data_IF_365885523194
#
_entry.id   IF_365885523194
#
_cell.length_a   1.000
_cell.length_b   1.000
_cell.length_c   1.000
_cell.angle_alpha   90.00
_cell.angle_beta   90.00
_cell.angle_gamma   90.00
#
_symmetry.space_group_name_H-M   'P 1'
#
loop_
_entity.id
_entity.type
_entity.pdbx_description
1 polymer ?
#
# COMPACT_ATOMS: atom_id res chain seq x y z
N UNK A 1 3.33 -35.58 17.39
CA UNK A 1 2.26 -35.79 15.92
C UNK A 1 3.06 -34.47 15.16
N UNK A 2 3.85 -34.46 14.60
CA UNK A 2 4.01 -33.40 13.23
C UNK A 2 3.11 -32.26 12.87
N UNK A 3 2.87 -31.48 12.70
CA UNK A 3 1.38 -30.92 11.91
C UNK A 3 2.08 -30.73 10.58
N UNK A 4 1.13 -30.89 9.41
CA UNK A 4 1.53 -30.88 7.96
C UNK A 4 2.15 -29.05 8.08
N UNK A 5 2.91 -28.53 6.96
CA UNK A 5 2.84 -26.97 6.50
C UNK A 5 1.99 -26.81 6.07
N UNK A 6 0.72 -26.16 6.52
CA UNK A 6 -0.47 -25.79 5.75
C UNK A 6 -0.20 -25.23 3.78
N UNK A 7 -0.58 -24.97 3.33
CA UNK A 7 -0.69 -24.50 2.26
C UNK A 7 -0.64 -22.90 2.25
N UNK A 8 0.28 -22.50 1.60
CA UNK A 8 0.35 -20.89 1.69
C UNK A 8 -1.01 -20.31 0.88
N UNK A 9 -1.89 -20.23 1.50
CA UNK A 9 -3.06 -19.95 0.36
C UNK A 9 -2.71 -18.25 0.24
N UNK A 10 -2.73 -18.08 -0.71
CA UNK A 10 -3.10 -17.04 -1.21
C UNK A 10 -3.58 -16.08 -0.61
N UNK A 11 -3.87 -15.53 0.64
CA UNK A 11 -4.88 -14.55 1.44
C UNK A 11 -5.45 -13.89 0.97
N UNK A 12 -6.48 -14.02 -0.36
CA UNK A 12 -7.27 -12.96 -0.92
C UNK A 12 -7.95 -12.52 0.15
N UNK A 13 -7.25 -10.63 0.60
CA UNK A 13 -7.99 -9.48 1.53
C UNK A 13 -9.45 -9.99 1.11
N UNK A 14 -10.40 -9.88 2.13
CA UNK A 14 -11.97 -9.71 1.92
C UNK A 14 -12.33 -8.61 1.06
N UNK A 15 -12.00 -7.34 1.14
CA UNK A 15 -11.87 -6.04 1.04
C UNK A 15 -11.39 -6.15 -0.91
N UNK A 16 -10.21 -7.10 -1.15
CA UNK A 16 -9.96 -7.22 -2.60
C UNK A 16 -10.87 -7.95 -3.31
N UNK A 17 -11.54 -8.91 -2.95
CA UNK A 17 -12.38 -10.24 -2.64
C UNK A 17 -13.83 -9.35 -3.77
N UNK A 18 -14.49 -8.38 -2.35
CA UNK A 18 -15.47 -7.57 -2.56
C UNK A 18 -15.02 -6.52 -3.35
N UNK A 19 -14.35 -6.01 -3.74
CA UNK A 19 -13.98 -5.16 -4.88
C UNK A 19 -13.67 -5.22 -5.68
N UNK A 20 -13.15 -6.72 -6.34
CA UNK A 20 -13.48 -7.66 -7.44
C UNK A 20 -14.50 -7.78 -8.01
N UNK A 21 -16.17 -8.27 -7.12
CA UNK A 21 -17.23 -8.72 -7.26
C UNK A 21 -18.21 -7.47 -7.53
N UNK A 22 -17.19 -6.31 -7.05
CA UNK A 22 -18.06 -4.92 -7.52
C UNK A 22 -18.02 -4.77 -8.99
N UNK A 23 -16.80 -4.67 -9.25
CA UNK A 23 -16.48 -4.54 -10.63
C UNK A 23 -16.70 -5.65 -11.60
N UNK A 24 -17.20 -7.06 -11.58
CA UNK A 24 -17.43 -7.55 -12.25
C UNK A 24 -19.24 -7.53 -12.34
N UNK A 25 -19.70 -7.22 -10.87
CA UNK A 25 -21.06 -6.86 -11.56
C UNK A 25 -21.32 -5.01 -12.03
N UNK A 26 -20.61 -4.52 -12.36
CA UNK A 26 -20.78 -2.89 -12.53
C UNK A 26 -21.44 -2.25 -11.65
N UNK A 27 -20.89 -2.71 -10.25
CA UNK A 27 -21.59 -1.91 -8.98
C UNK A 27 -20.29 -0.95 -8.24
N UNK A 28 -19.09 -1.09 -9.54
CA UNK A 28 -17.98 -0.43 -8.50
C UNK A 28 -18.19 1.16 -8.95
N UNK A 29 -17.66 1.78 -7.40
CA UNK A 29 -17.91 3.32 -8.07
C UNK A 29 -16.25 3.61 -8.29
N UNK A 30 -16.24 4.79 -9.64
CA UNK A 30 -14.87 5.13 -10.00
C UNK A 30 -14.19 5.78 -9.12
N UNK A 31 -14.53 6.42 -8.57
CA UNK A 31 -14.10 7.44 -6.92
C UNK A 31 -12.63 6.30 -6.07
N UNK A 32 -13.77 4.88 -5.93
CA UNK A 32 -13.08 3.99 -5.21
C UNK A 32 -12.44 3.20 -5.86
N UNK A 33 -12.20 3.35 -7.26
CA UNK A 33 -11.35 2.30 -8.37
C UNK A 33 -10.15 3.11 -8.35
N UNK A 34 -10.38 4.10 -8.52
CA UNK A 34 -9.17 5.27 -8.56
C UNK A 34 -8.29 5.38 -7.10
N UNK A 35 -8.93 5.27 -6.35
CA UNK A 35 -8.45 5.46 -4.57
C UNK A 35 -7.75 3.86 -4.93
N UNK A 36 -8.44 3.12 -4.80
CA UNK A 36 -7.58 1.65 -4.84
C UNK A 36 -7.02 1.57 -5.72
N UNK A 37 -6.68 1.62 -6.87
CA UNK A 37 -5.59 1.66 -7.63
C UNK A 37 -4.33 2.40 -7.28
N UNK A 38 -4.48 4.00 -6.55
CA UNK A 38 -3.23 4.57 -6.02
C UNK A 38 -3.13 3.79 -4.96
N UNK A 39 -3.77 3.47 -4.14
CA UNK A 39 -3.20 2.67 -2.48
C UNK A 39 -2.53 1.28 -2.31
N UNK A 40 -3.06 0.17 -3.68
CA UNK A 40 -2.55 -1.12 -4.23
C UNK A 40 -1.30 -1.14 -4.11
N UNK A 41 -1.19 -0.05 -5.26
CA UNK A 41 0.46 0.18 -6.41
C UNK A 41 1.79 0.36 -5.81
N UNK A 42 1.49 1.00 -4.10
CA UNK A 42 2.63 1.38 -3.40
C UNK A 42 3.42 0.73 -2.31
N UNK A 43 2.76 -0.21 -1.75
CA UNK A 43 2.97 -1.23 -1.26
C UNK A 43 4.12 -2.56 -1.62
N UNK A 44 3.30 -2.78 -2.84
CA UNK A 44 4.44 -3.87 -3.71
C UNK A 44 5.59 -2.96 -4.18
N UNK A 45 5.56 -1.44 -4.10
CA UNK A 45 6.90 -1.14 -4.59
C UNK A 45 7.97 -0.88 -3.48
N UNK A 46 7.30 -0.97 -2.15
CA UNK A 46 8.00 -0.47 -0.66
C UNK A 46 9.14 -1.86 -0.91
N UNK A 47 8.81 -2.67 -1.16
CA UNK A 47 9.56 -4.07 -1.10
C UNK A 47 8.95 -4.60 0.50
N UNK A 48 7.94 -4.10 0.79
CA UNK A 48 6.76 -4.45 2.02
C UNK A 48 6.77 -5.83 2.30
N UNK A 49 6.85 -6.59 3.36
CA UNK A 49 6.53 -8.07 3.30
C UNK A 49 5.28 -7.53 4.57
N UNK A 50 4.71 -8.69 4.72
CA UNK A 50 3.59 -9.03 5.56
C UNK A 50 4.39 -8.28 7.51
N UNK A 51 5.11 -7.81 7.33
CA UNK A 51 5.35 -7.85 8.78
C UNK A 51 5.86 -5.95 8.34
N UNK A 52 6.06 -5.66 7.61
CA UNK A 52 6.44 -4.09 7.53
C UNK A 52 5.32 -3.26 7.67
N UNK A 53 5.71 -2.26 8.32
CA UNK A 53 4.91 -1.51 9.26
C UNK A 53 4.72 -0.62 8.64
N UNK A 54 3.63 -0.18 7.29
CA UNK A 54 3.69 1.06 6.68
C UNK A 54 1.84 1.43 6.25
N UNK A 55 1.79 2.26 5.67
CA UNK A 55 0.56 2.25 5.59
C UNK A 55 0.46 3.65 4.00
N UNK A 56 -0.62 2.98 3.12
CA UNK A 56 -0.64 4.21 2.42
C UNK A 56 -2.39 4.41 2.07
N UNK A 57 -2.84 6.14 1.55
CA UNK A 57 -4.52 6.21 1.78
C UNK A 57 -4.22 7.17 0.87
N UNK A 58 -5.32 7.26 -0.19
CA UNK A 58 -5.78 8.00 -1.08
C UNK A 58 -6.91 8.89 -0.76
N UNK A 59 -6.55 10.27 -1.35
CA UNK A 59 -8.47 11.23 -1.10
C UNK A 59 -8.12 11.61 -2.25
N UNK A 60 -9.00 11.85 -2.81
CA UNK A 60 -10.15 12.16 -4.32
C UNK A 60 -10.86 13.73 -4.30
N UNK A 61 -10.42 15.00 -4.95
CA UNK A 61 -11.03 16.26 -4.90
C UNK A 61 -11.38 16.33 -6.27
N UNK A 62 -12.55 16.56 -6.80
CA UNK A 62 -12.98 16.32 -8.35
C UNK A 62 -11.62 16.11 -9.32
N UNK A 63 -11.07 16.42 -10.00
CA UNK A 63 -9.64 16.21 -11.08
C UNK A 63 -8.35 15.90 -10.47
N UNK A 64 -8.23 15.94 -8.80
CA UNK A 64 -7.23 16.16 -8.36
C UNK A 64 -6.99 15.14 -6.97
N UNK A 65 -5.77 13.97 -7.03
CA UNK A 65 -5.56 13.03 -6.06
C UNK A 65 -4.30 13.68 -5.07
N UNK A 66 -4.81 13.35 -3.69
CA UNK A 66 -3.49 13.21 -3.01
C UNK A 66 -3.16 11.94 -2.42
N UNK A 67 -2.39 10.95 -2.43
CA UNK A 67 -1.70 10.20 -1.95
C UNK A 67 -0.78 10.28 -0.40
N UNK A 68 -1.10 9.66 0.62
CA UNK A 68 -0.48 9.82 1.62
C UNK A 68 0.15 8.57 1.96
N UNK A 69 1.30 8.30 2.06
CA UNK A 69 2.19 7.03 2.64
C UNK A 69 2.88 6.96 3.43
N UNK A 70 3.15 6.10 4.54
CA UNK A 70 4.02 6.18 5.39
C UNK A 70 4.89 4.88 6.06
N UNK A 71 6.07 5.01 6.11
CA UNK A 71 6.65 3.63 6.90
C UNK A 71 7.36 4.06 8.52
N UNK A 72 6.96 2.75 9.30
CA UNK A 72 7.25 3.25 10.69
C UNK A 72 8.48 2.35 11.36
N UNK A 73 8.65 3.00 12.09
CA UNK A 73 10.02 1.59 12.47
C UNK A 73 8.93 0.98 13.53
N UNK A 74 9.60 -0.68 13.48
CA UNK A 74 8.97 -1.58 13.83
C UNK A 74 8.31 -1.25 15.52
N UNK A 75 8.90 -0.51 16.32
CA UNK A 75 8.88 -0.06 17.64
C UNK A 75 8.75 1.00 18.27
N UNK A 76 8.21 1.49 16.77
CA UNK A 76 7.43 2.78 16.87
C UNK A 76 7.68 4.15 16.50
N UNK A 77 9.45 4.00 17.21
CA UNK A 77 10.32 5.17 17.42
C UNK A 77 10.59 6.34 16.27
N UNK A 78 10.02 5.80 15.56
CA UNK A 78 10.65 6.56 13.92
C UNK A 78 9.13 6.42 12.70
N UNK A 79 8.74 7.30 12.05
CA UNK A 79 7.65 7.65 10.95
C UNK A 79 8.25 8.36 9.65
N UNK A 80 8.50 7.83 9.02
CA UNK A 80 8.34 8.62 7.77
C UNK A 80 7.30 8.87 6.76
N UNK A 81 6.66 9.99 6.42
CA UNK A 81 5.38 10.21 5.81
C UNK A 81 5.78 10.81 4.42
N UNK A 82 5.20 10.56 3.30
CA UNK A 82 5.04 11.06 2.21
C UNK A 82 3.71 12.06 1.49
N UNK A 83 3.28 12.77 1.17
CA UNK A 83 2.53 13.50 0.37
C UNK A 83 2.70 13.57 -1.22
N UNK A 84 2.05 12.93 -2.15
CA UNK A 84 2.14 13.08 -3.56
C UNK A 84 0.51 13.54 -3.71
N UNK A 85 0.66 14.83 -4.87
CA UNK A 85 -0.29 15.21 -5.41
C UNK A 85 -0.17 14.89 -7.04
N UNK A 86 -1.34 14.59 -7.66
CA UNK A 86 -1.38 14.41 -9.07
C UNK A 86 -3.00 14.25 -9.84
N UNK A 87 -3.14 13.92 -10.70
CA UNK A 87 -4.68 13.72 -11.51
C UNK A 87 -5.26 12.38 -10.80
N UNK A 88 -6.57 12.16 -10.60
CA UNK A 88 -6.98 11.18 -10.61
C UNK A 88 -6.91 10.54 -11.95
N UNK A 89 -6.29 10.74 -13.00
CA UNK A 89 -6.18 9.81 -14.38
C UNK A 89 -4.98 9.18 -14.05
N UNK A 90 -4.47 9.30 -13.08
CA UNK A 90 -3.32 9.19 -13.55
C UNK A 90 -2.64 8.19 -12.18
N UNK A 91 -3.52 7.63 -11.26
CA UNK A 91 -3.59 6.82 -10.03
C UNK A 91 -2.08 6.37 -9.97
N UNK A 92 -1.80 5.57 -11.12
CA UNK A 92 -0.81 4.19 -10.45
C UNK A 92 0.35 5.23 -10.76
N UNK A 93 0.61 6.42 -11.67
CA UNK A 93 1.76 7.50 -11.58
C UNK A 93 2.09 8.57 -10.32
N UNK A 94 1.31 8.26 -9.19
CA UNK A 94 1.17 9.29 -8.54
C UNK A 94 1.35 8.03 -7.12
N UNK A 95 1.36 7.17 -7.44
CA UNK A 95 1.57 5.84 -6.30
C UNK A 95 3.14 5.70 -6.68
N UNK A 96 3.62 5.27 -8.06
CA UNK A 96 4.91 5.29 -8.21
C UNK A 96 5.72 6.43 -7.55
N UNK A 97 5.75 7.14 -8.02
CA UNK A 97 6.16 9.01 -7.29
C UNK A 97 6.08 8.60 -5.51
N UNK A 98 5.43 8.01 -4.88
CA UNK A 98 5.24 7.76 -3.49
C UNK A 98 6.36 7.47 -3.03
N UNK A 99 5.96 6.08 -3.74
CA UNK A 99 6.97 4.59 -3.25
C UNK A 99 8.50 5.12 -4.14
N UNK A 100 8.95 6.14 -4.93
CA UNK A 100 10.27 6.49 -5.12
C UNK A 100 10.40 7.37 -3.91
N UNK A 101 9.72 8.18 -3.77
CA UNK A 101 10.40 8.81 -2.57
C UNK A 101 10.54 8.79 -1.10
N UNK A 102 9.69 7.72 -0.87
CA UNK A 102 9.65 7.20 0.81
C UNK A 102 11.37 6.39 0.85
N UNK A 103 11.56 5.79 0.34
CA UNK A 103 13.56 5.15 0.25
C UNK A 103 14.73 6.74 0.23
N UNK A 104 14.01 7.26 -0.84
CA UNK A 104 14.85 8.81 -0.75
C UNK A 104 14.64 9.36 0.47
N UNK A 105 14.01 9.98 1.45
CA UNK A 105 13.57 10.56 2.50
C UNK A 105 14.06 9.60 3.07
N UNK A 106 14.61 8.18 3.62
CA UNK A 106 15.53 7.86 4.39
C UNK A 106 14.60 6.48 4.66
N UNK A 107 13.56 5.92 4.43
CA UNK A 107 12.75 4.75 4.62
C UNK A 107 13.80 3.52 4.34
N UNK A 108 14.33 3.35 3.65
CA UNK A 108 15.69 1.91 3.53
C UNK A 108 15.96 1.91 4.89
N UNK A 109 16.60 2.79 5.61
CA UNK A 109 17.23 2.54 7.01
C UNK A 109 15.91 2.15 8.21
N UNK A 110 14.28 2.70 7.96
CA UNK A 110 13.68 2.03 8.89
C UNK A 110 12.96 0.60 8.19
N UNK A 111 13.08 0.01 7.22
CA UNK A 111 13.14 -0.66 6.53
C UNK A 111 13.66 -2.07 6.51
N UNK A 112 15.15 -2.05 6.55
CA UNK A 112 15.99 -2.51 7.26
C UNK A 112 15.95 -2.96 9.25
N UNK A 113 15.71 -1.76 9.56
CA UNK A 113 15.86 -2.38 11.15
C UNK A 113 15.04 -3.26 11.52
N UNK A 114 14.16 -4.25 10.58
CA UNK A 114 13.59 -5.75 11.23
C UNK A 114 15.18 -6.42 11.46
N UNK A 115 15.03 -6.84 13.19
CA UNK A 115 15.64 -7.72 13.58
C UNK A 115 15.28 -9.28 12.85
N UNK A 116 15.95 -9.94 12.75
CA UNK A 116 15.69 -11.58 12.32
C UNK A 116 15.63 -11.99 13.27
N UNK A 117 14.12 -12.65 13.16
CA UNK A 117 13.94 -13.30 14.26
C UNK A 117 14.93 -14.54 14.71
N UNK A 118 15.12 -15.14 15.67
CA UNK A 118 15.67 -16.48 15.10
C UNK A 118 15.25 -17.62 15.28
#
# INVERSE_FOLDING_TARGET
MRSAPRPAGAGLDALLVAYAGLHRLGQAHPATDTAYTAERAAPAMLHGNCTTAASVHATLADADMALHAAVFAPDGHACLRTRITGSVQQPEEVSHRAAEQLPHDGAAALLHALPGRP
#
